data_IF_470754905412
#
_entry.id   IF_470754905412
#
_cell.length_a   1.000
_cell.length_b   1.000
_cell.length_c   1.000
_cell.angle_alpha   90.00
_cell.angle_beta   90.00
_cell.angle_gamma   90.00
#
_symmetry.space_group_name_H-M   'P 1'
#
loop_
_entity.id
_entity.type
_entity.pdbx_description
1 polymer ?
#
# COMPACT_ATOMS: atom_id res chain seq x y z
N UNK A 1 7.30 -25.28 -23.47
CA UNK A 1 7.41 -23.61 -24.10
C UNK A 1 7.82 -24.08 -25.67
N UNK A 2 7.46 -23.50 -26.72
CA UNK A 2 7.69 -24.03 -27.98
C UNK A 2 8.82 -23.67 -28.85
N UNK A 3 9.52 -22.32 -27.78
CA UNK A 3 10.32 -21.82 -28.73
C UNK A 3 10.05 -20.45 -29.29
N UNK A 4 11.10 -19.75 -29.91
CA UNK A 4 10.70 -18.84 -30.68
C UNK A 4 9.43 -19.29 -31.91
N UNK A 5 8.70 -18.37 -31.74
CA UNK A 5 7.98 -18.40 -33.26
C UNK A 5 7.66 -17.49 -33.63
N UNK A 6 7.42 -17.41 -35.22
CA UNK A 6 7.50 -16.28 -36.03
C UNK A 6 5.93 -16.04 -36.52
N UNK A 7 5.55 -14.97 -36.36
CA UNK A 7 4.42 -14.50 -36.52
C UNK A 7 3.82 -13.69 -37.98
N UNK A 8 3.14 -13.90 -39.02
CA UNK A 8 3.34 -12.72 -40.12
C UNK A 8 2.15 -11.70 -39.44
N UNK A 9 1.99 -10.30 -39.70
CA UNK A 9 1.10 -9.53 -39.62
C UNK A 9 0.56 -8.54 -40.57
N UNK A 10 -0.48 -8.42 -41.01
CA UNK A 10 -1.25 -7.88 -41.65
C UNK A 10 -1.26 -6.19 -41.30
N UNK A 11 -0.86 -4.78 -41.74
CA UNK A 11 -0.71 -3.63 -41.41
C UNK A 11 -1.79 -2.84 -41.98
N UNK A 12 -2.45 -2.47 -41.77
CA UNK A 12 -3.46 -1.36 -42.02
C UNK A 12 -2.60 -0.14 -41.92
N UNK A 13 -2.41 0.72 -42.92
CA UNK A 13 -1.23 1.83 -42.95
C UNK A 13 -1.96 2.54 -43.69
N UNK A 14 -1.76 4.42 -43.21
CA UNK A 14 -2.00 5.77 -44.46
C UNK A 14 -0.97 6.57 -44.12
N UNK A 15 -0.73 7.43 -44.68
CA UNK A 15 0.50 8.25 -44.88
C UNK A 15 0.54 9.17 -43.67
N UNK A 16 1.80 9.33 -42.41
CA UNK A 16 1.68 10.28 -41.69
C UNK A 16 0.53 9.77 -40.46
N UNK A 17 0.60 8.42 -40.25
CA UNK A 17 0.18 7.92 -39.39
C UNK A 17 0.64 6.22 -38.55
N UNK A 18 0.56 6.32 -37.52
CA UNK A 18 0.93 4.62 -37.02
C UNK A 18 -0.07 4.09 -37.51
N UNK A 19 1.10 2.74 -38.10
CA UNK A 19 0.93 1.33 -38.44
C UNK A 19 -0.42 0.53 -37.62
N UNK A 20 -1.55 0.16 -37.95
CA UNK A 20 -2.33 -0.64 -37.21
C UNK A 20 -2.48 -2.21 -37.24
N UNK A 21 -2.32 -3.07 -36.39
CA UNK A 21 -2.42 -4.23 -36.25
C UNK A 21 -3.91 -4.65 -35.68
N UNK A 22 -5.05 -4.86 -36.26
CA UNK A 22 -6.17 -5.12 -35.83
C UNK A 22 -6.62 -6.56 -35.24
N UNK A 23 -5.09 -8.08 -35.68
CA UNK A 23 -5.70 -8.89 -35.07
C UNK A 23 -5.08 -8.76 -34.60
N UNK A 24 -3.75 -8.20 -33.48
CA UNK A 24 -2.74 -8.29 -32.69
C UNK A 24 -3.48 -8.76 -31.10
N UNK A 25 -4.10 -7.77 -31.06
CA UNK A 25 -5.38 -8.04 -29.96
C UNK A 25 -5.73 -9.47 -29.46
N UNK A 26 -6.47 -10.04 -30.42
CA UNK A 26 -7.33 -11.00 -30.66
C UNK A 26 -6.42 -12.45 -30.76
N UNK A 27 -5.32 -12.49 -31.55
CA UNK A 27 -4.31 -13.21 -30.75
C UNK A 27 -2.97 -12.79 -29.29
N UNK A 28 -3.67 -12.10 -28.58
CA UNK A 28 -3.00 -11.44 -27.92
C UNK A 28 -1.55 -11.14 -27.79
N UNK A 29 -1.22 -10.56 -29.20
CA UNK A 29 0.54 -11.09 -29.17
C UNK A 29 0.97 -9.42 -28.29
N UNK A 30 2.20 -9.94 -27.91
CA UNK A 30 2.93 -8.79 -26.91
C UNK A 30 3.65 -7.67 -27.61
N UNK A 31 3.58 -6.38 -27.29
CA UNK A 31 3.97 -5.39 -27.32
C UNK A 31 5.67 -5.57 -27.82
N UNK A 32 6.48 -6.37 -27.22
CA UNK A 32 7.72 -6.98 -27.72
C UNK A 32 8.21 -8.19 -28.26
N UNK A 33 8.81 -8.74 -28.32
CA UNK A 33 9.50 -10.30 -28.93
C UNK A 33 9.06 -11.28 -28.24
N UNK A 34 9.17 -10.88 -26.51
CA UNK A 34 8.68 -12.10 -25.21
C UNK A 34 7.40 -12.27 -25.44
N UNK A 35 6.89 -13.32 -25.21
CA UNK A 35 5.23 -14.10 -24.48
C UNK A 35 5.37 -13.36 -23.16
N UNK A 36 3.83 -12.83 -23.54
CA UNK A 36 2.91 -12.71 -21.79
C UNK A 36 3.28 -13.62 -20.79
N UNK A 37 3.26 -15.31 -21.26
CA UNK A 37 3.75 -16.07 -20.60
C UNK A 37 5.19 -16.25 -19.91
N UNK A 38 6.18 -15.98 -20.91
CA UNK A 38 7.41 -15.46 -20.21
C UNK A 38 7.71 -14.18 -19.31
N UNK A 39 6.70 -13.16 -19.35
CA UNK A 39 6.89 -12.38 -18.51
C UNK A 39 6.43 -12.78 -17.13
N UNK A 40 5.43 -13.34 -17.39
CA UNK A 40 4.76 -13.95 -15.79
C UNK A 40 5.62 -14.44 -15.40
N UNK A 41 6.14 -15.29 -16.01
CA UNK A 41 7.28 -16.11 -14.96
C UNK A 41 8.45 -15.34 -14.65
N UNK A 42 8.95 -14.36 -15.36
CA UNK A 42 9.87 -13.74 -14.55
C UNK A 42 9.50 -12.74 -14.14
N UNK A 43 8.43 -12.32 -13.62
CA UNK A 43 7.66 -11.97 -12.58
C UNK A 43 7.70 -12.61 -11.15
N UNK A 44 6.93 -13.83 -11.36
CA UNK A 44 6.59 -14.88 -10.35
C UNK A 44 8.29 -15.23 -10.03
N UNK A 45 9.70 -15.73 -10.55
CA UNK A 45 10.70 -15.75 -10.66
C UNK A 45 11.49 -14.58 -9.97
N UNK A 46 11.07 -13.44 -10.10
CA UNK A 46 12.26 -11.88 -9.73
C UNK A 46 11.32 -11.47 -7.90
N UNK A 47 10.07 -12.23 -7.78
CA UNK A 47 9.65 -11.86 -6.27
C UNK A 47 10.42 -12.49 -5.66
N UNK A 48 10.64 -13.52 -5.70
CA UNK A 48 11.78 -14.98 -5.35
C UNK A 48 12.68 -14.49 -4.28
N UNK A 49 13.29 -13.60 -5.45
CA UNK A 49 14.61 -13.51 -5.11
C UNK A 49 15.62 -12.87 -6.36
N UNK A 50 16.97 -12.58 -6.41
CA UNK A 50 17.66 -12.01 -7.28
C UNK A 50 17.48 -12.22 -8.22
N UNK A 51 17.78 -11.15 -9.32
CA UNK A 51 17.57 -11.15 -11.28
C UNK A 51 18.33 -12.64 -11.67
N UNK A 52 19.48 -12.58 -10.76
CA UNK A 52 20.39 -13.84 -11.35
C UNK A 52 19.52 -15.06 -11.62
N UNK A 53 19.63 -15.43 -10.48
CA UNK A 53 18.41 -16.56 -9.97
C UNK A 53 17.23 -16.95 -10.50
N UNK A 54 16.44 -15.54 -10.75
CA UNK A 54 15.35 -15.48 -11.47
C UNK A 54 15.48 -15.96 -12.79
N UNK A 55 16.39 -15.47 -13.56
CA UNK A 55 17.11 -15.64 -14.96
C UNK A 55 17.95 -17.04 -14.79
N UNK A 56 18.07 -17.49 -14.27
CA UNK A 56 19.04 -19.10 -14.00
C UNK A 56 17.72 -20.06 -13.56
N UNK A 57 16.36 -19.74 -12.84
CA UNK A 57 15.48 -20.71 -13.10
C UNK A 57 14.52 -20.93 -14.07
N UNK A 58 14.23 -19.58 -14.93
CA UNK A 58 13.86 -19.60 -16.19
C UNK A 58 14.66 -20.22 -17.34
N UNK A 59 16.47 -20.21 -17.15
CA UNK A 59 16.64 -20.78 -18.25
C UNK A 59 16.85 -22.36 -17.68
N UNK A 60 16.75 -23.00 -16.47
CA UNK A 60 16.72 -24.36 -16.43
C UNK A 60 14.69 -24.59 -16.84
N UNK A 61 13.56 -23.74 -17.04
CA UNK A 61 12.88 -24.35 -17.33
C UNK A 61 12.75 -24.11 -18.68
N UNK A 62 12.66 -23.37 -19.56
CA UNK A 62 12.54 -22.67 -20.69
C UNK A 62 14.02 -23.08 -22.01
N UNK A 63 15.17 -22.86 -21.10
CA UNK A 63 16.33 -23.03 -22.06
C UNK A 63 16.78 -21.36 -22.48
N UNK A 64 18.05 -20.90 -22.64
CA UNK A 64 18.48 -19.60 -22.89
C UNK A 64 17.35 -18.45 -24.00
N UNK A 65 16.30 -18.13 -23.45
CA UNK A 65 15.44 -17.27 -23.81
C UNK A 65 15.78 -15.89 -23.92
N UNK A 66 15.89 -15.47 -22.96
CA UNK A 66 16.48 -14.24 -22.41
C UNK A 66 17.27 -13.67 -21.44
N UNK A 67 18.19 -12.50 -21.72
CA UNK A 67 19.14 -11.99 -20.89
C UNK A 67 18.51 -11.28 -19.39
N UNK A 68 19.54 -11.24 -18.72
CA UNK A 68 19.09 -10.62 -17.48
C UNK A 68 18.48 -9.51 -17.39
N UNK A 69 19.04 -8.01 -18.47
CA UNK A 69 18.59 -6.81 -18.71
C UNK A 69 16.99 -6.53 -19.46
N UNK A 70 16.88 -8.37 -19.82
CA UNK A 70 15.10 -8.33 -20.39
C UNK A 70 14.41 -8.71 -19.43
N UNK A 71 15.22 -9.82 -18.19
CA UNK A 71 14.06 -10.38 -17.23
C UNK A 71 13.56 -8.90 -16.57
N UNK A 72 14.32 -7.57 -16.14
CA UNK A 72 14.72 -6.46 -15.30
C UNK A 72 13.08 -5.82 -15.95
N UNK A 73 13.48 -5.67 -17.65
CA UNK A 73 12.92 -4.94 -18.48
C UNK A 73 11.08 -5.40 -18.41
N UNK A 74 10.75 -6.34 -18.49
CA UNK A 74 9.80 -7.27 -18.45
C UNK A 74 9.02 -7.15 -17.05
N UNK A 75 9.85 -7.29 -15.84
CA UNK A 75 9.02 -6.72 -14.89
C UNK A 75 8.89 -5.58 -14.43
N UNK A 76 9.77 -4.82 -15.14
CA UNK A 76 9.23 -3.19 -15.03
C UNK A 76 8.11 -3.25 -16.17
N UNK A 77 8.03 -3.40 -16.92
CA UNK A 77 7.15 -3.20 -17.63
C UNK A 77 5.78 -4.02 -17.32
N UNK A 78 5.68 -4.70 -16.80
CA UNK A 78 4.57 -5.24 -15.35
C UNK A 78 3.96 -4.75 -14.63
N UNK A 79 5.38 -4.01 -13.40
CA UNK A 79 4.78 -3.36 -12.95
C UNK A 79 4.25 -1.82 -12.80
N UNK A 80 4.12 -1.36 -13.93
CA UNK A 80 3.76 -0.02 -14.75
C UNK A 80 2.06 0.36 -14.42
N UNK A 81 1.44 -0.83 -14.55
CA UNK A 81 0.32 -0.78 -14.71
C UNK A 81 -0.48 -1.39 -13.27
N UNK A 82 0.07 -1.34 -12.09
CA UNK A 82 -0.19 -1.42 -10.72
C UNK A 82 -1.06 -0.20 -10.28
N UNK A 83 -0.57 0.95 -10.72
CA UNK A 83 -1.94 1.94 -10.29
C UNK A 83 -3.44 2.03 -11.29
N UNK A 84 -3.69 1.96 -12.46
CA UNK A 84 -4.06 1.73 -13.39
C UNK A 84 -5.04 0.09 -13.04
N UNK A 85 -4.03 -1.13 -12.56
CA UNK A 85 -5.09 -1.73 -11.90
C UNK A 85 -6.02 -2.06 -10.73
N UNK A 86 -5.52 -1.26 -10.09
CA UNK A 86 -6.00 -0.89 -8.58
C UNK A 86 -7.22 0.08 -9.04
N UNK A 87 -7.07 1.26 -9.66
CA UNK A 87 -7.79 1.95 -10.28
C UNK A 87 -9.05 1.45 -11.02
N UNK A 88 -9.38 0.41 -11.85
CA UNK A 88 -10.16 -0.02 -12.48
C UNK A 88 -10.62 -1.53 -10.97
N UNK A 89 -10.22 -1.42 -10.57
CA UNK A 89 -10.76 -2.54 -9.60
C UNK A 89 -11.44 -1.83 -8.62
N UNK A 90 -13.07 -2.03 -8.77
CA UNK A 90 -13.92 -1.42 -7.78
C UNK A 90 -14.73 -2.65 -6.64
N UNK A 91 -13.83 -2.56 -5.51
CA UNK A 91 -14.89 -3.65 -4.51
C UNK A 91 -16.24 -3.20 -5.11
N UNK A 92 -16.55 -5.04 -4.21
CA UNK A 92 -18.11 -4.73 -4.25
C UNK A 92 -18.30 -3.97 -2.42
N UNK A 93 -19.25 -3.55 -1.93
CA UNK A 93 -20.05 -2.78 -0.95
C UNK A 93 -19.82 -3.85 0.17
N UNK A 94 -19.24 -3.63 0.78
CA UNK A 94 -19.38 -4.60 2.22
C UNK A 94 -20.84 -3.89 3.59
N UNK A 95 -21.09 -4.43 4.68
CA UNK A 95 -21.88 -4.19 5.33
C UNK A 95 -21.43 -3.78 5.94
N UNK A 96 -22.08 -2.39 7.18
CA UNK A 96 -21.72 -2.44 8.52
C UNK A 96 -20.69 -3.48 9.55
N UNK A 97 -20.98 -4.34 9.60
CA UNK A 97 -20.85 -5.80 9.99
C UNK A 97 -19.71 -6.24 10.18
N UNK A 98 -18.90 -5.43 8.49
CA UNK A 98 -17.15 -5.82 7.78
C UNK A 98 -16.46 -4.60 8.31
N UNK A 99 -15.02 -4.99 9.37
CA UNK A 99 -14.19 -3.71 9.48
C UNK A 99 -13.54 -3.64 7.96
N UNK A 100 -13.41 -1.78 8.40
CA UNK A 100 -12.60 -1.86 7.03
C UNK A 100 -11.07 -1.60 7.49
N UNK A 101 -10.38 -2.17 6.94
CA UNK A 101 -8.79 -2.16 8.05
C UNK A 101 -7.84 -1.54 6.94
N UNK A 102 -7.07 -0.88 7.19
CA UNK A 102 -6.02 0.15 6.98
C UNK A 102 -4.89 -0.29 7.32
N UNK A 103 -4.21 -0.80 6.80
CA UNK A 103 -2.59 -1.09 7.30
C UNK A 103 -1.46 -0.26 6.91
N UNK A 104 -0.35 0.73 7.27
CA UNK A 104 0.20 1.26 7.10
C UNK A 104 1.77 0.75 7.59
N UNK A 105 2.58 0.48 6.77
CA UNK A 105 4.22 -0.09 7.02
C UNK A 105 5.48 0.72 6.80
N UNK A 106 6.45 1.16 7.03
CA UNK A 106 7.43 1.54 6.38
C UNK A 106 9.02 0.64 6.53
N UNK A 107 9.50 0.29 5.40
CA UNK A 107 10.85 -0.22 5.63
C UNK A 107 12.17 0.64 5.06
N UNK A 108 13.41 0.89 5.87
CA UNK A 108 14.15 1.18 5.48
C UNK A 108 15.35 0.38 4.21
N UNK A 109 14.28 0.39 2.97
CA UNK A 109 15.63 -0.49 2.18
C UNK A 109 16.66 0.53 1.48
N UNK A 110 17.96 -0.53 1.21
CA UNK A 110 19.42 0.33 0.47
C UNK A 110 18.80 0.20 -0.80
N UNK A 111 19.16 1.21 -0.97
CA UNK A 111 19.06 2.24 -2.66
C UNK A 111 21.21 2.24 -3.12
N UNK A 112 21.12 1.51 -4.23
CA UNK A 112 21.95 2.33 -5.39
C UNK A 112 22.10 3.78 -5.09
N UNK A 113 23.63 4.18 -5.63
CA UNK A 113 24.03 5.59 -4.93
C UNK A 113 23.00 6.86 -6.10
N UNK A 114 22.89 6.00 -7.22
CA UNK A 114 22.22 6.72 -8.33
C UNK A 114 20.31 7.30 -7.98
N UNK A 115 20.15 6.56 -7.11
CA UNK A 115 18.28 6.59 -6.62
C UNK A 115 17.84 7.06 -5.25
N UNK A 116 19.38 7.70 -4.61
CA UNK A 116 19.25 8.63 -3.52
C UNK A 116 18.84 9.63 -3.64
N UNK A 117 18.10 10.15 -2.45
CA UNK A 117 17.43 11.56 -2.32
C UNK A 117 19.19 12.93 -2.51
N UNK A 118 19.11 13.20 -3.19
CA UNK A 118 20.08 14.25 -3.17
C UNK A 118 20.78 14.95 -2.13
N UNK A 119 20.19 14.99 -1.12
CA UNK A 119 20.49 15.42 0.14
C UNK A 119 21.38 14.32 0.65
N UNK A 120 21.01 13.02 0.65
CA UNK A 120 21.30 11.95 1.19
C UNK A 120 22.62 11.33 0.73
N UNK A 121 22.31 11.44 -0.87
CA UNK A 121 23.73 11.47 -1.98
C UNK A 121 24.94 12.43 -1.86
N UNK A 122 24.36 14.04 -1.34
CA UNK A 122 25.54 14.57 -1.14
C UNK A 122 25.95 13.78 0.86
N UNK A 123 25.26 13.38 1.30
CA UNK A 123 26.06 13.29 2.79
C UNK A 123 26.46 11.58 2.43
N UNK A 124 26.34 10.77 1.61
CA UNK A 124 26.93 9.74 1.17
C UNK A 124 28.21 9.54 0.50
N UNK A 125 28.26 10.81 0.08
CA UNK A 125 29.29 11.05 -0.96
C UNK A 125 30.72 11.62 0.47
N UNK A 126 29.98 12.55 0.94
CA UNK A 126 30.57 13.40 1.89
C UNK A 126 31.03 12.07 3.31
N UNK A 127 30.79 11.30 3.16
CA UNK A 127 30.70 10.38 4.40
C UNK A 127 32.07 9.51 4.57
N UNK A 128 32.98 9.95 5.60
CA UNK A 128 34.18 9.09 5.31
C UNK A 128 34.22 7.81 6.76
N UNK A 129 34.11 7.11 6.43
CA UNK A 129 34.47 5.64 7.74
C UNK A 129 35.32 5.93 8.28
N UNK A 130 34.84 6.68 9.49
CA UNK A 130 35.89 6.34 10.56
C UNK A 130 36.74 4.40 11.07
N UNK A 131 35.73 3.72 10.80
CA UNK A 131 36.27 2.33 11.10
C UNK A 131 35.74 1.63 9.56
N UNK A 132 36.85 0.79 9.89
CA UNK A 132 36.99 -0.07 8.15
C UNK A 132 35.56 -1.73 8.38
N UNK A 133 35.55 -1.71 9.40
CA UNK A 133 34.28 -2.76 9.87
C UNK A 133 33.10 -2.88 10.43
N UNK A 134 32.90 -1.83 11.27
CA UNK A 134 31.80 -1.49 11.61
C UNK A 134 31.74 0.10 11.85
N UNK A 135 30.50 0.31 12.33
CA UNK A 135 30.20 1.97 12.00
C UNK A 135 30.31 2.17 13.14
N UNK A 136 30.74 3.41 13.67
CA UNK A 136 30.80 4.30 14.61
C UNK A 136 29.33 4.62 15.25
N UNK A 137 29.61 4.72 16.47
CA UNK A 137 28.68 5.05 17.20
C UNK A 137 27.67 6.43 16.80
N UNK A 138 26.78 5.93 16.43
CA UNK A 138 25.89 7.54 15.47
C UNK A 138 26.19 7.54 14.00
N UNK A 139 27.23 7.21 13.48
CA UNK A 139 27.32 6.92 12.22
C UNK A 139 26.20 6.82 11.31
N UNK A 140 25.71 7.04 10.50
CA UNK A 140 24.59 6.84 9.61
C UNK A 140 25.60 6.11 7.87
N UNK A 141 24.97 5.44 7.50
CA UNK A 141 25.59 4.84 6.05
C UNK A 141 25.15 6.04 5.24
N UNK A 142 23.90 6.57 5.42
CA UNK A 142 23.45 7.46 4.34
C UNK A 142 22.99 6.98 2.75
N UNK A 143 22.72 5.55 3.29
CA UNK A 143 22.38 4.31 2.00
C UNK A 143 21.06 4.01 1.55
N UNK A 144 20.29 4.50 2.68
CA UNK A 144 19.30 3.91 2.69
C UNK A 144 17.32 4.90 2.29
N UNK A 145 16.72 4.13 1.52
CA UNK A 145 15.18 5.29 1.69
C UNK A 145 14.30 4.53 2.49
N UNK A 146 12.99 5.58 3.27
CA UNK A 146 11.74 4.48 3.34
C UNK A 146 10.92 3.96 2.10
N UNK A 147 10.61 2.73 2.05
CA UNK A 147 9.36 2.28 1.19
C UNK A 147 8.26 2.35 2.37
N UNK A 148 7.23 2.93 1.91
CA UNK A 148 5.97 3.07 2.65
C UNK A 148 4.60 2.41 2.17
N UNK A 149 4.60 1.55 2.28
CA UNK A 149 3.37 0.51 1.91
C UNK A 149 2.11 0.75 2.80
N UNK A 150 1.06 1.06 2.38
CA UNK A 150 -0.15 0.96 2.60
C UNK A 150 -1.34 -0.29 1.62
N UNK A 151 -1.95 -0.57 2.52
CA UNK A 151 -3.07 -1.59 1.84
C UNK A 151 -4.42 -1.08 2.67
N UNK A 152 -5.33 -1.56 1.77
CA UNK A 152 -7.09 -0.91 2.32
C UNK A 152 -7.89 -2.28 2.41
N UNK A 153 -8.67 -3.06 2.88
CA UNK A 153 -9.21 -4.12 3.13
C UNK A 153 -10.41 -4.63 3.96
N UNK A 154 -11.12 -5.40 3.66
CA UNK A 154 -11.97 -6.00 3.73
C UNK A 154 -11.90 -6.89 5.18
N UNK A 155 -12.55 -6.73 6.26
CA UNK A 155 -12.04 -8.98 6.95
C UNK A 155 -13.23 -8.21 8.00
N UNK A 156 -13.97 -9.73 8.38
CA UNK A 156 -14.84 -10.22 9.24
C UNK A 156 -13.98 -10.24 10.61
N UNK A 157 -14.78 -9.31 11.69
CA UNK A 157 -14.26 -9.93 12.94
C UNK A 157 -14.01 -11.45 13.12
N UNK A 158 -13.00 -11.34 13.63
CA UNK A 158 -12.70 -12.98 14.80
C UNK A 158 -12.73 -12.49 15.86
N UNK A 159 -13.77 -12.20 16.64
CA UNK A 159 -14.05 -12.51 18.28
C UNK A 159 -13.08 -13.33 18.86
N UNK A 160 -12.20 -13.02 19.65
CA UNK A 160 -11.34 -14.34 20.59
C UNK A 160 -11.59 -14.00 22.04
N UNK A 161 -11.34 -15.05 22.42
CA UNK A 161 -11.11 -15.40 24.03
C UNK A 161 -9.97 -15.02 24.48
N UNK A 162 -9.43 -14.78 25.71
CA UNK A 162 -8.01 -14.57 26.41
C UNK A 162 -7.64 -15.99 26.17
N UNK A 163 -8.00 -17.02 26.35
CA UNK A 163 -7.74 -18.52 25.97
C UNK A 163 -7.07 -18.74 24.94
N UNK A 164 -7.94 -18.36 23.83
CA UNK A 164 -7.50 -18.27 22.24
C UNK A 164 -6.40 -17.87 22.36
N UNK A 165 -5.91 -16.98 22.66
CA UNK A 165 -4.53 -15.76 22.46
C UNK A 165 -3.34 -16.54 23.53
N UNK A 166 -3.74 -16.72 24.45
CA UNK A 166 -2.96 -17.18 25.53
C UNK A 166 -3.00 -18.99 26.19
N UNK A 167 -1.72 -19.28 26.03
CA UNK A 167 -1.77 -20.46 26.37
C UNK A 167 -1.95 -20.75 27.62
N UNK A 168 -2.95 -21.43 28.81
CA UNK A 168 -2.99 -21.82 29.61
C UNK A 168 -1.82 -22.43 30.49
N UNK A 169 -1.32 -22.19 31.44
CA UNK A 169 -0.02 -23.27 31.82
C UNK A 169 -0.23 -25.01 31.68
N UNK A 170 -1.57 -25.20 32.08
CA UNK A 170 -1.91 -26.41 31.63
C UNK A 170 -1.70 -27.07 30.38
N UNK A 171 -0.57 -26.01 29.25
CA UNK A 171 -0.70 -26.29 28.15
C UNK A 171 -2.23 -25.87 26.93
N UNK A 172 -2.17 -26.17 25.53
CA UNK A 172 -3.46 -25.57 24.56
C UNK A 172 -4.50 -26.70 24.73
N UNK A 173 -5.58 -26.24 25.23
CA UNK A 173 -6.86 -27.55 24.56
C UNK A 173 -6.58 -27.75 23.45
N UNK A 174 -7.02 -29.41 22.45
CA UNK A 174 -6.71 -29.86 21.48
C UNK A 174 -7.92 -29.31 20.71
N UNK A 175 -8.38 -28.42 21.51
CA UNK A 175 -9.52 -27.15 20.10
C UNK A 175 -9.17 -26.56 19.12
N UNK A 176 -9.62 -26.67 18.07
CA UNK A 176 -9.16 -25.83 16.75
C UNK A 176 -8.79 -24.24 16.85
N UNK A 177 -8.35 -23.49 16.38
CA UNK A 177 -8.52 -22.04 17.36
C UNK A 177 -8.95 -21.95 16.61
N UNK A 178 -9.69 -20.49 16.44
CA UNK A 178 -10.61 -20.05 15.02
C UNK A 178 -9.86 -19.68 14.20
N UNK A 179 -10.51 -19.63 13.28
CA UNK A 179 -9.94 -19.18 12.42
C UNK A 179 -9.75 -17.74 11.84
N UNK A 180 -7.89 -17.19 11.34
CA UNK A 180 -7.81 -15.70 11.33
C UNK A 180 -9.22 -15.46 10.44
N UNK A 181 -9.11 -13.54 10.39
CA UNK A 181 -10.09 -12.94 9.84
C UNK A 181 -9.46 -13.08 8.28
N UNK A 182 -9.98 -13.43 7.14
CA UNK A 182 -9.32 -13.76 5.71
C UNK A 182 -9.89 -11.86 4.96
N UNK A 183 -8.91 -11.39 4.47
CA UNK A 183 -8.92 -10.34 3.81
C UNK A 183 -9.38 -10.50 2.62
N UNK A 184 -10.57 -9.62 2.33
CA UNK A 184 -10.81 -9.59 0.96
C UNK A 184 -10.95 -7.95 0.39
N UNK A 185 -11.11 -8.16 -0.83
CA UNK A 185 -10.99 -6.81 -1.51
C UNK A 185 -9.89 -5.81 -1.44
N UNK A 186 -8.64 -6.37 -1.22
CA UNK A 186 -7.44 -5.98 -1.07
C UNK A 186 -6.97 -4.60 -2.05
N UNK A 187 -6.99 -3.51 -1.66
CA UNK A 187 -6.19 -2.53 -2.36
C UNK A 187 -4.79 -2.16 -1.86
N UNK A 188 -3.65 -1.90 -2.49
CA UNK A 188 -2.34 -1.80 -2.24
C UNK A 188 -1.90 -0.89 -3.16
N UNK A 189 -1.08 0.38 -2.12
CA UNK A 189 0.01 1.46 -2.87
C UNK A 189 1.20 1.26 -2.34
N UNK A 190 2.06 1.54 -2.58
CA UNK A 190 3.17 1.88 -2.22
C UNK A 190 4.32 3.23 -2.70
N UNK A 191 5.03 3.59 -2.16
CA UNK A 191 5.95 4.15 -2.71
C UNK A 191 7.39 4.64 -1.62
N UNK A 192 8.13 4.54 -2.71
CA UNK A 192 9.50 4.99 -2.33
C UNK A 192 10.37 6.12 -2.98
N UNK A 193 9.42 7.10 -3.37
CA UNK A 193 9.45 8.35 -3.83
C UNK A 193 9.54 9.38 -3.04
N UNK A 194 8.28 9.22 -2.93
CA UNK A 194 6.37 10.28 -1.74
C UNK A 194 7.13 10.29 -0.90
N UNK A 195 7.07 11.14 0.07
CA UNK A 195 7.46 10.55 1.24
C UNK A 195 5.80 9.92 2.53
N UNK A 196 6.42 9.28 3.35
CA UNK A 196 5.04 8.85 4.11
C UNK A 196 3.55 8.89 4.26
N UNK A 197 3.51 10.26 4.12
CA UNK A 197 2.00 11.18 4.07
C UNK A 197 1.43 10.84 2.88
N UNK A 198 1.89 11.09 1.71
CA UNK A 198 1.45 11.02 0.44
C UNK A 198 0.50 9.40 0.82
N UNK A 199 1.70 8.64 0.79
CA UNK A 199 0.85 7.16 1.06
C UNK A 199 -0.01 7.24 2.13
N UNK A 200 -0.01 7.48 3.16
CA UNK A 200 -1.11 7.61 4.22
C UNK A 200 -2.23 8.44 3.90
N UNK A 201 -2.54 9.58 3.30
CA UNK A 201 -3.17 10.36 2.47
C UNK A 201 -4.08 9.24 1.49
N UNK A 202 -3.54 8.60 0.53
CA UNK A 202 -4.02 7.70 -0.24
C UNK A 202 -4.56 6.70 0.11
N UNK A 203 -4.54 6.01 1.62
CA UNK A 203 -4.90 5.02 1.95
C UNK A 203 -6.45 5.51 2.54
N UNK A 204 -6.18 6.76 3.06
CA UNK A 204 -7.55 7.43 3.96
C UNK A 204 -8.56 7.86 2.55
N UNK A 205 -7.78 8.18 1.41
CA UNK A 205 -9.00 8.44 0.45
C UNK A 205 -9.47 7.30 0.20
N UNK A 206 -8.86 6.16 -0.03
CA UNK A 206 -9.53 4.89 -0.54
C UNK A 206 -10.36 4.47 0.56
N UNK A 207 -10.10 4.55 1.70
CA UNK A 207 -11.13 3.96 2.63
C UNK A 207 -12.45 4.89 2.53
N UNK A 208 -12.73 6.48 2.65
CA UNK A 208 -13.38 7.50 2.98
C UNK A 208 -14.14 6.78 1.21
N UNK A 209 -13.32 6.40 0.18
CA UNK A 209 -14.24 6.52 -0.82
C UNK A 209 -15.27 4.46 -1.19
N UNK A 210 -14.84 4.22 -0.13
CA UNK A 210 -15.68 2.94 0.21
C UNK A 210 -16.72 3.14 1.10
N UNK A 211 -16.23 3.77 2.04
CA UNK A 211 -17.36 4.29 3.14
C UNK A 211 -17.54 5.42 3.62
N UNK A 212 -18.50 6.18 2.46
CA UNK A 212 -18.53 7.93 2.38
C UNK A 212 -19.22 8.26 3.81
N UNK A 213 -20.03 7.55 3.91
CA UNK A 213 -21.01 7.46 5.36
C UNK A 213 -20.26 6.90 6.84
N UNK A 214 -19.36 6.34 7.05
CA UNK A 214 -18.62 5.94 8.28
C UNK A 214 -19.67 5.01 8.49
N UNK A 215 -20.39 4.46 8.04
CA UNK A 215 -21.07 3.20 8.96
C UNK A 215 -20.48 2.12 9.23
N UNK A 216 -19.12 1.98 8.84
CA UNK A 216 -17.96 0.57 9.68
C UNK A 216 -17.16 1.63 10.20
N UNK A 217 -16.57 0.41 10.83
CA UNK A 217 -15.74 0.15 12.41
C UNK A 217 -14.44 0.47 11.23
N UNK A 218 -13.42 1.85 11.19
CA UNK A 218 -12.18 1.12 10.50
C UNK A 218 -11.30 1.09 11.84
N UNK A 219 -10.68 0.29 11.29
CA UNK A 219 -9.01 -0.13 11.71
C UNK A 219 -8.11 -0.06 11.32
N UNK A 220 -7.14 0.51 12.10
CA UNK A 220 -5.67 1.10 11.63
C UNK A 220 -4.80 0.25 12.48
N UNK A 221 -3.69 -0.45 11.30
CA UNK A 221 -2.80 -1.22 11.58
C UNK A 221 -1.49 -0.42 11.47
N UNK A 222 -0.45 -0.60 12.22
CA UNK A 222 0.77 -0.05 12.74
C UNK A 222 1.38 -0.58 13.55
N UNK A 223 3.21 -0.26 13.27
CA UNK A 223 4.18 -1.47 13.52
C UNK A 223 4.76 -0.34 14.56
N UNK A 224 4.25 0.59 15.30
CA UNK A 224 4.47 1.80 15.87
C UNK A 224 5.90 2.81 16.11
N UNK A 225 5.61 3.17 14.90
CA UNK A 225 5.96 4.52 14.44
C UNK A 225 5.66 5.62 14.85
N UNK A 226 6.18 6.10 15.84
CA UNK A 226 5.33 7.74 16.59
C UNK A 226 5.14 8.76 15.41
N UNK A 227 6.02 8.74 14.49
CA UNK A 227 5.70 9.57 13.32
C UNK A 227 4.70 8.68 12.44
N UNK A 228 4.29 7.65 11.69
CA UNK A 228 3.59 7.18 11.91
C UNK A 228 2.04 7.60 12.23
N UNK A 229 2.13 7.16 13.62
CA UNK A 229 0.72 7.73 13.96
C UNK A 229 0.42 8.77 14.17
N UNK A 230 1.50 10.19 14.33
CA UNK A 230 0.96 11.39 14.14
C UNK A 230 0.46 11.60 13.32
N UNK A 231 0.73 10.89 11.92
CA UNK A 231 0.03 11.66 10.52
C UNK A 231 -1.19 10.92 10.41
N UNK A 232 -1.72 9.36 10.95
CA UNK A 232 -2.78 8.76 10.93
C UNK A 232 -3.81 9.51 11.65
N UNK A 233 -3.42 9.75 13.14
CA UNK A 233 -3.87 10.74 14.06
C UNK A 233 -4.87 12.52 13.01
N UNK A 234 -3.37 13.08 12.78
CA UNK A 234 -3.90 13.76 11.89
C UNK A 234 -5.30 13.50 10.94
N UNK A 235 -4.47 12.56 10.27
CA UNK A 235 -5.81 11.98 8.87
C UNK A 235 -7.07 11.79 9.44
N UNK A 236 -7.39 11.45 10.47
CA UNK A 236 -8.62 10.51 11.50
C UNK A 236 -9.19 12.16 11.50
N UNK A 237 -8.16 13.07 12.17
CA UNK A 237 -8.84 13.88 12.62
C UNK A 237 -10.05 14.98 11.31
N UNK A 238 -8.90 15.09 10.29
CA UNK A 238 -9.47 15.61 9.13
C UNK A 238 -10.58 14.74 8.25
N UNK A 239 -10.99 13.43 8.07
CA UNK A 239 -11.74 12.68 7.83
C UNK A 239 -13.08 12.64 8.66
N UNK A 240 -13.32 12.70 9.95
CA UNK A 240 -13.87 13.11 10.84
C UNK A 240 -14.71 13.93 10.66
N UNK A 241 -13.66 14.97 10.08
CA UNK A 241 -14.32 16.84 10.06
C UNK A 241 -15.38 16.79 8.66
N UNK A 242 -14.83 15.63 7.89
CA UNK A 242 -15.31 15.98 6.55
C UNK A 242 -17.01 15.20 6.67
N UNK A 243 -17.53 14.47 7.78
CA UNK A 243 -18.59 13.71 7.55
C UNK A 243 -19.93 14.42 8.41
N UNK A 244 -19.31 15.93 8.48
CA UNK A 244 -20.37 17.62 8.60
C UNK A 244 -21.44 17.61 8.04
N UNK A 245 -22.14 16.79 7.28
CA UNK A 245 -23.62 16.82 6.89
C UNK A 245 -24.58 16.01 7.21
N UNK A 246 -23.91 15.10 8.37
CA UNK A 246 -25.04 14.48 9.07
C UNK A 246 -24.90 14.84 11.06
N UNK A 247 -25.05 16.06 11.22
CA UNK A 247 -24.96 16.69 12.54
C UNK A 247 -26.68 17.17 12.80
N UNK A 248 -27.19 15.58 13.15
CA UNK A 248 -28.68 15.59 13.98
C UNK A 248 -28.90 14.70 14.05
N UNK A 249 -28.81 14.27 15.47
CA UNK A 249 -29.33 13.04 16.04
C UNK A 249 -28.56 11.65 16.22
N UNK A 250 -27.41 11.88 16.98
CA UNK A 250 -26.96 10.69 17.97
C UNK A 250 -26.07 10.60 19.15
N UNK A 251 -26.90 11.15 19.42
CA UNK A 251 -26.79 10.82 21.05
C UNK A 251 -27.39 9.91 21.32
N UNK A 252 -27.10 8.77 21.62
CA UNK A 252 -27.82 7.52 22.64
C UNK A 252 -26.76 6.75 23.08
N UNK A 253 -26.77 6.98 24.24
CA UNK A 253 -26.01 6.24 25.64
C UNK A 253 -27.15 4.92 25.31
N UNK A 254 -26.17 4.05 25.28
CA UNK A 254 -26.74 2.47 25.06
C UNK A 254 -26.41 1.83 26.67
N UNK A 255 -27.29 1.78 27.80
CA UNK A 255 -27.00 0.82 28.68
C UNK A 255 -28.39 0.29 29.06
N UNK A 256 -29.13 -0.97 28.92
CA UNK A 256 -29.91 -1.25 29.51
C UNK A 256 -30.33 -1.57 30.99
N UNK A 257 -30.29 -0.95 32.00
CA UNK A 257 -30.40 -1.16 33.21
C UNK A 257 -31.58 -1.67 34.00
N UNK A 258 -31.84 -2.74 34.82
CA UNK A 258 -33.33 -2.96 35.31
C UNK A 258 -33.56 -2.46 36.45
N UNK A 259 -35.32 -2.40 36.59
CA UNK A 259 -35.65 -0.89 37.98
C UNK A 259 -35.30 -1.17 39.02
N UNK A 260 -34.76 -0.43 39.53
CA UNK A 260 -34.75 -0.27 41.18
C UNK A 260 -35.65 -0.36 42.21
N UNK A 261 -35.79 -1.24 43.49
CA UNK A 261 -36.52 -0.96 44.24
C UNK A 261 -35.93 -0.58 45.61
N UNK A 262 -35.86 0.17 47.06
CA UNK A 262 -35.45 1.15 47.73
C UNK A 262 -35.16 0.07 48.96
N UNK A 263 -33.67 0.37 49.58
CA UNK A 263 -33.46 0.31 50.92
C UNK A 263 -31.98 -0.05 50.78
N UNK A 264 -31.35 1.06 52.04
CA UNK A 264 -30.03 0.83 52.39
C UNK A 264 -29.04 0.99 51.57
N UNK A 265 -28.09 2.25 52.12
CA UNK A 265 -26.69 2.70 51.73
C UNK A 265 -25.44 1.92 52.23
N UNK A 266 -24.44 1.93 52.83
CA UNK A 266 -23.43 2.56 51.30
C UNK A 266 -22.35 2.05 51.28
N UNK A 267 -21.20 1.59 50.28
CA UNK A 267 -20.05 1.70 50.37
C UNK A 267 -18.97 1.97 49.01
N UNK A 268 -18.13 3.06 49.15
CA UNK A 268 -17.45 4.04 48.17
C UNK A 268 -16.52 3.40 47.48
N UNK A 269 -16.54 3.53 46.22
CA UNK A 269 -15.65 2.92 45.24
C UNK A 269 -15.48 4.47 44.37
N UNK A 270 -14.05 4.26 44.57
CA UNK A 270 -13.31 5.67 43.84
C UNK A 270 -13.61 6.20 42.22
N UNK A 271 -13.74 7.19 42.19
CA UNK A 271 -14.03 8.21 41.41
C UNK A 271 -13.09 8.13 40.18
N UNK A 272 -12.61 7.55 39.12
CA UNK A 272 -11.37 7.74 38.20
C UNK A 272 -11.92 9.05 37.05
N UNK A 273 -11.21 10.14 37.23
CA UNK A 273 -11.63 11.63 36.46
C UNK A 273 -11.53 10.93 34.93
N UNK A 274 -12.52 11.64 34.32
CA UNK A 274 -12.98 11.77 32.78
C UNK A 274 -11.68 13.37 32.43
N UNK A 275 -10.71 13.73 31.74
CA UNK A 275 -10.12 14.43 31.17
C UNK A 275 -11.28 15.15 29.97
N UNK A 276 -11.98 15.98 30.26
CA UNK A 276 -12.46 17.11 29.62
C UNK A 276 -11.35 17.92 28.64
N UNK A 277 -11.39 17.52 27.14
CA UNK A 277 -10.40 18.44 25.82
C UNK A 277 -11.51 19.66 26.25
N UNK A 278 -10.52 21.05 26.21
CA UNK A 278 -10.91 21.90 25.94
C UNK A 278 -10.57 22.43 24.44
N UNK A 279 -12.06 23.11 23.86
CA UNK A 279 -11.46 23.49 22.85
C UNK A 279 -10.58 25.20 22.60
N UNK A 280 -10.22 24.86 22.01
CA UNK A 280 -9.31 26.00 21.52
C UNK A 280 -8.70 26.64 19.49
N UNK A 281 -8.61 27.36 19.70
CA UNK A 281 -9.85 28.09 18.31
C UNK A 281 -8.92 27.30 16.96
N UNK A 282 -9.93 26.90 16.09
CA UNK A 282 -10.07 27.24 14.47
C UNK A 282 -9.11 27.62 14.13
N UNK A 283 -7.67 27.05 13.02
CA UNK A 283 -6.94 27.61 12.11
C UNK A 283 -8.01 27.96 10.98
N UNK A 284 -7.99 28.81 10.44
CA UNK A 284 -8.61 28.99 8.70
C UNK A 284 -7.70 28.11 8.00
N UNK A 285 -8.69 27.55 6.65
CA UNK A 285 -8.56 26.90 5.75
C UNK A 285 -7.25 27.28 4.67
N UNK A 286 -6.55 26.55 4.15
CA UNK A 286 -6.08 26.39 2.73
C UNK A 286 -6.36 26.34 2.00
N UNK A 287 -5.96 27.41 1.23
CA UNK A 287 -6.89 27.32 -0.06
C UNK A 287 -6.49 26.60 -1.00
N UNK A 288 -7.39 26.19 -2.01
CA UNK A 288 -7.11 24.97 -2.81
C UNK A 288 -5.82 25.13 -4.13
N UNK A 289 -5.50 23.97 -4.26
CA UNK A 289 -3.92 23.69 -5.20
C UNK A 289 -4.37 24.89 -6.07
N UNK A 290 -3.61 25.76 -7.28
CA UNK A 290 -4.05 25.78 -8.15
C UNK A 290 -4.21 25.04 -9.05
N UNK A 291 -4.57 24.16 -10.70
CA UNK A 291 -4.32 23.79 -11.15
C UNK A 291 -3.66 23.96 -11.86
N UNK A 292 -2.05 23.84 -12.58
CA UNK A 292 -1.12 24.09 -13.62
C UNK A 292 -1.74 23.27 -14.65
N UNK A 293 -1.76 23.92 -15.78
CA UNK A 293 -2.13 23.71 -17.15
C UNK A 293 -0.69 22.16 -17.80
N UNK A 294 -1.60 20.98 -18.42
CA UNK A 294 -0.41 19.87 -19.33
C UNK A 294 0.55 20.70 -19.89
N UNK A 295 2.32 21.07 -20.10
CA UNK A 295 2.96 21.15 -20.86
C UNK A 295 3.37 20.41 -21.64
N UNK A 296 2.46 20.95 -22.92
CA UNK A 296 3.15 20.86 -24.52
C UNK A 296 3.98 20.68 -24.81
N UNK A 297 4.86 19.60 -25.27
CA UNK A 297 5.98 19.46 -26.72
C UNK A 297 7.45 19.89 -26.50
N UNK A 298 8.22 18.79 -26.36
CA UNK A 298 9.18 19.44 -27.12
C UNK A 298 10.34 17.86 -27.01
N UNK A 299 9.58 17.21 -28.18
CA UNK A 299 10.41 16.16 -28.72
C UNK A 299 11.81 16.25 -29.49
N UNK A 300 12.91 16.16 -28.42
CA UNK A 300 14.28 16.43 -29.03
C UNK A 300 14.23 14.82 -30.11
N UNK A 301 14.40 14.63 -31.08
CA UNK A 301 14.83 13.56 -32.06
C UNK A 301 16.15 12.87 -31.94
N UNK A 302 16.61 12.01 -31.74
CA UNK A 302 17.56 11.25 -31.61
C UNK A 302 17.54 10.22 -33.25
N UNK A 303 18.73 10.73 -34.46
CA UNK A 303 18.81 9.76 -35.73
C UNK A 303 19.90 9.07 -35.30
N UNK A 304 19.73 7.24 -35.46
CA UNK A 304 20.58 6.83 -35.59
C UNK A 304 20.73 6.83 -36.62
N UNK A 305 21.92 6.65 -37.64
CA UNK A 305 22.57 5.70 -38.61
C UNK A 305 23.55 4.57 -37.78
#
# INVERSE_FOLDING_TARGET
>A
MFGTVTVERCAWRHKGLSSVHLTDAALSLPAGRHSHGLGRLAVTEAVRGPYDQAKAAIDRRCGKVLGKRQAERLVTEAARDIDAYYRQRMPLPATVGTLLVLQVEGKNIVMCPEALRPATLKAHRAARRALRTRLAPGEKPHRKRMATLACVFDADPAPRRPHDIIAPPAGRSPAPAPRPPAAAAKWLTGSVVHPPEDTIAAAFDQAEARDPGHLRTWVVLVDGARHQLDLIRAEAAGAMSRCTSCSTSCTSANTPGPPCTPSTRPAPCTAGYPIRARASPTAPPRPPAAQRPPRTGAACGWSSS
#
